data_IF_100578607421
#
_entry.id   IF_100578607421
#
_cell.length_a   1.000
_cell.length_b   1.000
_cell.length_c   1.000
_cell.angle_alpha   90.00
_cell.angle_beta   90.00
_cell.angle_gamma   90.00
#
_symmetry.space_group_name_H-M   'P 1'
#
loop_
_entity.id
_entity.type
_entity.pdbx_description
1 polymer ?
#
# COMPACT_ATOMS: atom_id res chain seq x y z
N UNK A 1 15.48 16.83 -6.08
CA UNK A 1 14.47 16.69 -4.61
C UNK A 1 13.22 16.36 -4.26
N UNK A 2 12.74 15.09 -3.96
CA UNK A 2 11.43 14.83 -3.45
C UNK A 2 10.12 15.40 -2.98
N UNK A 3 9.88 16.00 -3.27
CA UNK A 3 8.24 16.92 -2.80
C UNK A 3 8.28 16.79 -1.29
N UNK A 4 7.78 17.03 -0.37
CA UNK A 4 7.10 17.03 1.24
C UNK A 4 6.05 16.12 0.86
N UNK A 5 5.77 16.06 0.32
CA UNK A 5 4.24 15.04 -0.30
C UNK A 5 4.46 14.01 0.21
N UNK A 6 5.56 13.75 -1.36
CA UNK A 6 6.14 12.12 -1.34
C UNK A 6 7.46 11.76 -0.28
N UNK A 7 8.12 12.57 0.50
CA UNK A 7 9.06 12.03 1.58
C UNK A 7 7.77 11.60 2.91
N UNK A 8 6.58 12.57 3.13
CA UNK A 8 5.92 11.88 4.38
C UNK A 8 4.82 10.49 3.56
N UNK A 9 4.72 10.13 2.15
CA UNK A 9 4.44 9.02 1.41
C UNK A 9 5.13 7.99 1.93
N UNK A 10 6.75 8.40 1.56
CA UNK A 10 7.66 7.43 2.03
C UNK A 10 7.25 6.70 3.39
N UNK A 11 7.72 7.85 4.17
CA UNK A 11 8.02 7.72 5.63
C UNK A 11 6.74 6.97 6.10
N UNK A 12 5.36 6.91 5.78
CA UNK A 12 4.05 6.47 6.12
C UNK A 12 4.27 5.11 5.64
N UNK A 13 4.78 4.49 4.25
CA UNK A 13 4.62 3.00 4.00
C UNK A 13 5.83 2.67 4.98
N UNK A 14 6.84 3.38 5.11
CA UNK A 14 8.19 2.67 6.02
C UNK A 14 7.70 2.26 7.60
N UNK A 15 6.76 2.88 8.35
CA UNK A 15 5.86 2.96 9.64
C UNK A 15 4.67 1.86 9.33
N UNK A 16 3.91 1.49 8.23
CA UNK A 16 3.09 0.56 7.97
C UNK A 16 3.63 -0.51 7.77
N UNK A 17 4.62 -0.80 7.00
CA UNK A 17 5.58 -2.17 7.02
C UNK A 17 6.40 -2.53 7.95
N UNK A 18 6.52 -1.68 9.28
CA UNK A 18 7.69 -2.05 10.43
C UNK A 18 6.13 -2.46 11.64
N UNK A 19 5.13 -1.62 11.50
CA UNK A 19 3.94 -2.16 12.37
C UNK A 19 3.34 -3.84 11.60
N UNK A 20 3.29 -3.90 10.27
CA UNK A 20 2.97 -5.35 9.86
C UNK A 20 3.53 -6.16 10.09
N UNK A 21 5.01 -5.71 10.35
CA UNK A 21 5.87 -6.74 10.66
C UNK A 21 5.63 -7.25 12.67
N UNK A 22 5.29 -6.30 13.00
CA UNK A 22 5.63 -6.23 14.84
C UNK A 22 3.92 -7.07 14.66
N UNK A 23 3.34 -7.33 13.96
CA UNK A 23 1.97 -8.03 14.13
C UNK A 23 1.98 -9.16 13.64
N UNK A 24 3.49 -9.82 12.91
CA UNK A 24 4.09 -11.34 12.66
C UNK A 24 3.82 -11.76 11.25
N UNK A 25 3.36 -10.50 9.97
CA UNK A 25 3.49 -10.48 8.84
C UNK A 25 4.67 -9.88 8.21
N UNK A 26 4.54 -11.21 7.21
CA UNK A 26 6.06 -10.95 6.23
C UNK A 26 5.52 -10.32 5.22
N UNK A 27 6.72 -9.45 4.94
CA UNK A 27 7.07 -8.72 4.05
C UNK A 27 7.28 -9.36 2.50
N UNK A 28 6.48 -9.37 1.54
CA UNK A 28 6.75 -10.05 0.19
C UNK A 28 7.67 -9.19 -0.71
N UNK A 29 6.85 -7.82 -0.56
CA UNK A 29 6.94 -6.87 -2.01
C UNK A 29 6.82 -5.28 -1.51
N UNK A 30 7.40 -4.37 -2.13
CA UNK A 30 7.35 -3.15 -1.45
C UNK A 30 6.89 -1.83 -2.91
N UNK A 31 6.15 -1.36 -2.54
CA UNK A 31 6.16 -0.03 -4.30
C UNK A 31 6.44 -1.12 -5.46
N UNK A 32 5.42 -1.82 -5.87
CA UNK A 32 5.53 -2.72 -6.96
C UNK A 32 4.22 -1.76 -7.99
N UNK A 33 5.38 -1.99 -9.19
CA UNK A 33 4.84 -0.78 -9.99
C UNK A 33 4.14 -1.68 -11.42
N UNK A 34 3.54 -1.95 -11.83
CA UNK A 34 3.11 -2.40 -13.53
C UNK A 34 2.39 -0.69 -14.06
N UNK A 35 2.52 -1.12 -15.22
CA UNK A 35 1.08 -0.40 -16.03
C UNK A 35 -0.17 -0.52 -16.24
N UNK A 36 -0.87 -1.39 -15.08
CA UNK A 36 -1.92 -1.58 -14.98
C UNK A 36 -2.23 -1.08 -13.47
N UNK A 37 -1.63 -0.66 -12.98
CA UNK A 37 -1.56 -0.55 -11.49
C UNK A 37 -0.19 -0.15 -10.32
N UNK A 38 -0.13 -0.16 -9.27
CA UNK A 38 0.88 0.54 -8.53
C UNK A 38 0.33 -0.85 -7.07
N UNK A 39 1.06 -1.28 -6.16
CA UNK A 39 1.16 -1.84 -4.82
C UNK A 39 1.76 -0.91 -3.59
N UNK A 40 1.18 -0.37 -2.62
CA UNK A 40 2.12 -0.30 -1.56
C UNK A 40 3.28 -1.08 -1.25
N UNK A 41 2.53 -1.99 -0.18
CA UNK A 41 2.85 -3.13 0.41
C UNK A 41 2.20 -4.46 0.18
N UNK A 42 3.41 -5.55 -0.36
CA UNK A 42 1.80 -7.08 0.06
C UNK A 42 2.69 -7.88 0.82
N UNK A 43 1.84 -8.34 1.55
CA UNK A 43 2.30 -9.16 2.67
C UNK A 43 2.18 -10.82 2.47
N UNK A 44 2.14 -11.56 3.34
CA UNK A 44 1.84 -12.99 4.02
C UNK A 44 1.59 -13.22 5.39
N UNK A 45 0.35 -13.06 5.81
CA UNK A 45 0.17 -13.05 7.25
C UNK A 45 -0.98 -14.96 7.26
N UNK A 46 -0.16 -16.22 7.65
CA UNK A 46 -0.10 -17.03 7.62
C UNK A 46 -0.70 -17.93 6.10
N UNK A 47 -1.80 -17.94 5.72
CA UNK A 47 -2.16 -18.36 4.15
C UNK A 47 -2.35 -17.46 3.31
N UNK A 48 -3.25 -16.53 3.77
CA UNK A 48 -3.51 -14.88 3.50
C UNK A 48 -2.37 -14.07 2.30
N UNK A 49 -2.62 -13.96 1.56
CA UNK A 49 -1.64 -12.81 0.92
C UNK A 49 -2.36 -11.41 0.85
N UNK A 50 -1.63 -10.30 1.67
CA UNK A 50 -2.40 -9.04 2.33
C UNK A 50 -2.20 -8.12 0.91
N UNK A 51 -2.52 -7.59 0.23
CA UNK A 51 -2.18 -6.33 -0.24
C UNK A 51 -2.79 -5.09 0.32
N UNK A 52 -1.65 -4.50 0.99
CA UNK A 52 -2.14 -3.19 2.10
C UNK A 52 -1.61 -1.70 0.80
N UNK A 53 -2.66 -0.59 0.99
CA UNK A 53 -2.87 0.42 0.41
C UNK A 53 -2.31 1.50 1.47
N UNK A 54 -1.42 2.41 1.72
CA UNK A 54 -0.90 2.99 2.44
C UNK A 54 -1.06 4.60 2.12
N UNK A 55 -1.89 5.19 3.38
CA UNK A 55 -1.88 6.80 3.10
C UNK A 55 -1.82 7.55 4.19
N UNK A 56 -0.80 8.14 4.15
CA UNK A 56 -0.37 9.50 5.33
C UNK A 56 -0.85 10.66 4.84
N UNK A 57 -1.43 11.56 5.90
CA UNK A 57 -2.04 12.51 5.97
C UNK A 57 -1.65 12.84 7.24
N UNK A 58 -1.78 14.82 7.05
CA UNK A 58 -1.18 15.60 8.08
C UNK A 58 -2.25 15.84 9.11
N UNK A 59 -2.31 16.02 10.17
CA UNK A 59 -2.97 16.10 11.30
C UNK A 59 -4.07 17.31 10.62
N UNK A 60 -5.34 17.26 11.13
CA UNK A 60 -6.08 18.73 10.49
C UNK A 60 -6.89 18.42 9.66
N UNK A 61 -6.68 17.36 8.55
CA UNK A 61 -7.07 16.78 7.26
C UNK A 61 -8.51 16.26 7.65
N UNK A 62 -9.73 17.29 6.98
CA UNK A 62 -11.30 17.02 7.47
C UNK A 62 -11.64 15.99 6.89
N UNK A 63 -11.05 14.68 5.99
CA UNK A 63 -11.84 13.47 5.78
C UNK A 63 -10.89 12.47 5.76
N UNK A 64 -11.54 11.49 6.17
CA UNK A 64 -11.33 9.90 6.33
C UNK A 64 -10.45 9.14 5.33
N UNK A 65 -9.38 8.71 5.79
CA UNK A 65 -8.46 7.88 4.55
C UNK A 65 -8.77 6.77 3.75
N UNK A 66 -9.98 6.27 4.36
CA UNK A 66 -10.93 5.16 4.03
C UNK A 66 -11.88 5.78 2.60
N UNK A 67 -12.11 7.26 2.79
CA UNK A 67 -12.99 7.70 1.61
C UNK A 67 -11.88 7.96 0.32
N UNK A 68 -10.81 8.16 0.36
CA UNK A 68 -10.12 8.04 -0.94
C UNK A 68 -9.64 6.86 -1.45
N UNK A 69 -10.37 5.64 -1.04
CA UNK A 69 -10.28 4.34 -2.19
C UNK A 69 -11.65 4.25 -2.58
N UNK A 70 -11.42 5.09 -3.95
CA UNK A 70 -12.73 5.06 -4.54
C UNK A 70 -12.63 3.81 -5.57
N UNK A 71 -13.90 3.47 -6.02
CA UNK A 71 -14.04 2.69 -7.12
C UNK A 71 -13.11 2.54 -7.97
N UNK A 72 -12.89 3.26 -8.82
CA UNK A 72 -11.69 3.30 -9.62
C UNK A 72 -10.22 2.52 -9.18
N UNK A 73 -9.56 3.31 -7.76
CA UNK A 73 -8.75 2.59 -7.14
C UNK A 73 -8.86 1.40 -6.60
N UNK A 74 -9.95 0.73 -6.16
CA UNK A 74 -9.93 -0.52 -6.36
C UNK A 74 -9.56 -1.25 -7.55
N UNK A 75 -10.19 -1.08 -8.17
CA UNK A 75 -10.01 -1.50 -9.50
C UNK A 75 -8.31 -1.49 -10.33
N UNK A 76 -7.45 -0.65 -10.44
CA UNK A 76 -6.60 -0.97 -9.97
C UNK A 76 -5.98 -1.38 -8.79
N UNK A 77 -6.03 -1.30 -8.04
CA UNK A 77 -5.50 -2.44 -6.98
C UNK A 77 -5.53 -3.81 -7.36
N UNK A 78 -6.98 -4.14 -7.70
CA UNK A 78 -7.24 -5.26 -8.09
C UNK A 78 -6.32 -5.77 -9.46
N UNK A 79 -6.09 -5.23 -10.50
CA UNK A 79 -5.63 -5.33 -11.51
C UNK A 79 -3.99 -5.59 -11.27
N UNK A 80 -3.28 -4.79 -10.23
CA UNK A 80 -2.34 -4.65 -9.55
C UNK A 80 -1.74 -5.71 -8.85
N UNK A 81 -3.01 -6.10 -8.17
CA UNK A 81 -2.70 -7.48 -7.28
C UNK A 81 -2.53 -8.79 -7.81
N UNK A 82 -3.95 -8.85 -9.09
CA UNK A 82 -3.54 -10.02 -10.22
C UNK A 82 -2.18 -10.00 -10.66
N UNK A 83 -1.86 -9.05 -11.39
CA UNK A 83 -0.48 -8.97 -11.66
C UNK A 83 0.87 -9.92 -11.18
N UNK A 84 0.76 -9.30 -9.67
CA UNK A 84 1.60 -9.57 -8.56
C UNK A 84 1.33 -11.34 -8.66
N UNK A 85 0.27 -11.35 -7.98
CA UNK A 85 -0.12 -13.02 -8.22
C UNK A 85 0.37 -13.84 -9.14
N UNK A 86 0.58 -13.99 -11.28
CA UNK A 86 0.76 -14.12 -12.09
C UNK A 86 2.21 -13.94 -11.53
N UNK A 87 2.68 -13.55 -11.36
CA UNK A 87 4.25 -13.29 -11.64
C UNK A 87 5.28 -14.05 -10.01
N UNK A 88 4.68 -14.53 -9.22
CA UNK A 88 4.60 -15.14 -8.00
C UNK A 88 4.43 -16.05 -7.41
#
# INVERSE_FOLDING_TARGET
>A
MPTLKRQLGDLGEEIAANYLKKLGYQILDRNYRKKCGELDIVTRFKKDIVFAEVKSQREGTKFFPAQNVTYFKQQRLIRAARSWLLEN
#
